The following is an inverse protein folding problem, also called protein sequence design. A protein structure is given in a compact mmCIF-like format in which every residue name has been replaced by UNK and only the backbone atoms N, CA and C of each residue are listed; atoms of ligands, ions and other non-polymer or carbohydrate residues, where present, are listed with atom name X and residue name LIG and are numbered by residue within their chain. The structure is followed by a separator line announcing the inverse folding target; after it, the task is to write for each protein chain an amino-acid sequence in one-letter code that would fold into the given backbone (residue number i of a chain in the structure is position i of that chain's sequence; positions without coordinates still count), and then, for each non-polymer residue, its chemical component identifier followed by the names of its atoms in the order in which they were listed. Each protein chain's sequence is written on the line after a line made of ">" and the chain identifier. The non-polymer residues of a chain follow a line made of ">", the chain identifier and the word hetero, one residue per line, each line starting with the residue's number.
data_IF_907998328311
#
_entry.id   IF_907998328311
#
_cell.length_a   1.000
_cell.length_b   1.000
_cell.length_c   1.000
_cell.angle_alpha   90.00
_cell.angle_beta   90.00
_cell.angle_gamma   90.00
#
_symmetry.space_group_name_H-M   'P 1'
#
loop_
_entity.id
_entity.type
_entity.pdbx_description
1 polymer ?
#
# COMPACT_ATOMS: atom_id res chain seq x y z
N UNK A 1 -6.91 38.75 -33.74
CA UNK A 1 -5.57 38.05 -33.76
C UNK A 1 -5.76 37.27 -35.25
N UNK A 2 -5.47 37.83 -36.46
CA UNK A 2 -5.97 37.49 -37.84
C UNK A 2 -5.08 35.65 -38.29
N UNK A 3 -5.83 35.28 -39.11
CA UNK A 3 -5.76 33.58 -39.09
C UNK A 3 -3.85 33.71 -39.31
N UNK A 4 -3.43 34.82 -40.19
CA UNK A 4 -2.06 35.39 -40.93
C UNK A 4 -0.95 35.37 -40.06
N UNK A 5 -1.73 36.52 -38.51
CA UNK A 5 -0.28 36.34 -37.76
C UNK A 5 0.45 35.21 -37.13
N UNK A 6 -1.23 34.52 -36.77
CA UNK A 6 -1.05 33.31 -36.01
C UNK A 6 -0.12 32.05 -36.96
N UNK A 7 -0.01 31.97 -38.27
CA UNK A 7 0.58 31.30 -38.58
C UNK A 7 1.84 31.79 -38.86
N UNK A 8 2.15 33.03 -38.57
CA UNK A 8 3.72 33.36 -39.01
C UNK A 8 4.27 33.19 -37.53
N UNK A 9 3.65 33.37 -36.63
CA UNK A 9 3.87 32.95 -35.11
C UNK A 9 4.31 31.63 -34.74
N UNK A 10 3.43 30.82 -35.21
CA UNK A 10 3.93 29.56 -35.11
C UNK A 10 4.78 28.95 -36.38
N UNK A 11 5.67 29.55 -37.53
CA UNK A 11 6.37 29.54 -38.20
C UNK A 11 7.41 30.06 -37.86
N UNK A 12 7.76 30.85 -36.84
CA UNK A 12 8.31 31.15 -35.84
C UNK A 12 8.85 30.48 -35.11
N UNK A 13 8.00 30.41 -34.49
CA UNK A 13 8.46 29.21 -33.03
C UNK A 13 9.12 28.10 -33.54
N UNK A 14 8.75 27.31 -34.64
CA UNK A 14 9.04 26.28 -35.71
C UNK A 14 10.93 26.50 -35.69
N UNK A 15 10.81 27.95 -36.12
CA UNK A 15 12.08 28.02 -36.58
C UNK A 15 13.29 28.38 -35.51
N UNK A 16 12.42 29.00 -34.61
CA UNK A 16 13.08 28.75 -33.11
C UNK A 16 13.68 27.56 -32.40
N UNK A 17 12.88 26.15 -32.96
CA UNK A 17 13.18 25.32 -32.57
C UNK A 17 12.56 25.25 -31.18
N UNK A 18 11.55 25.74 -31.08
CA UNK A 18 10.08 25.06 -30.39
C UNK A 18 9.81 23.72 -31.06
N UNK A 19 9.55 22.83 -30.22
CA UNK A 19 8.91 21.76 -31.04
C UNK A 19 7.88 21.59 -30.51
N UNK A 20 6.56 21.68 -31.75
CA UNK A 20 5.53 21.66 -31.61
C UNK A 20 5.13 19.85 -31.70
N UNK A 21 5.89 19.36 -30.91
CA UNK A 21 5.47 17.81 -30.39
C UNK A 21 4.95 18.22 -29.57
N UNK A 22 3.32 17.78 -29.42
CA UNK A 22 2.64 17.98 -27.88
C UNK A 22 3.63 17.23 -26.92
N UNK A 23 4.44 17.69 -25.75
CA UNK A 23 4.92 16.98 -25.05
C UNK A 23 3.11 16.17 -24.80
N UNK A 24 3.37 14.98 -24.71
CA UNK A 24 1.79 14.53 -23.84
C UNK A 24 1.60 15.22 -22.71
N UNK A 25 0.00 15.47 -22.41
CA UNK A 25 -0.81 16.65 -21.91
C UNK A 25 0.43 15.96 -20.04
N UNK A 26 -0.38 16.77 -19.08
CA UNK A 26 0.27 15.46 -17.88
C UNK A 26 -0.56 14.76 -17.36
N UNK A 27 -2.01 15.73 -18.56
CA UNK A 27 -3.15 14.30 -18.50
C UNK A 27 -2.85 13.00 -19.23
N UNK A 28 -2.06 13.12 -20.46
CA UNK A 28 -2.25 11.99 -21.11
C UNK A 28 -0.71 10.96 -20.47
N UNK A 29 -0.07 11.51 -19.83
CA UNK A 29 1.26 10.50 -19.09
C UNK A 29 0.45 9.82 -17.75
N UNK A 30 -0.26 10.60 -17.17
CA UNK A 30 -0.80 10.29 -16.38
C UNK A 30 -2.09 9.15 -16.74
N UNK A 31 -2.69 9.28 -17.91
CA UNK A 31 -3.43 8.01 -18.19
C UNK A 31 -2.59 6.70 -18.67
N UNK A 32 -1.73 6.83 -19.57
CA UNK A 32 -0.74 5.95 -19.79
C UNK A 32 0.01 5.41 -18.30
N UNK A 33 0.28 6.32 -17.10
CA UNK A 33 0.71 5.58 -15.87
C UNK A 33 -0.47 4.26 -15.58
N UNK A 34 -1.77 4.64 -16.04
CA UNK A 34 -2.85 3.83 -14.80
C UNK A 34 -3.50 2.47 -16.15
N UNK A 35 -3.15 2.85 -17.10
CA UNK A 35 -3.49 2.41 -18.29
C UNK A 35 -2.84 0.78 -18.45
N UNK A 36 -2.84 0.10 -17.44
CA UNK A 36 -2.22 -1.40 -17.21
C UNK A 36 -2.62 -2.29 -17.72
N UNK A 37 -2.38 -3.07 -18.98
CA UNK A 37 -2.91 -4.23 -19.62
C UNK A 37 -3.19 -5.55 -18.67
N UNK A 38 -4.48 -6.09 -18.78
CA UNK A 38 -4.60 -7.01 -17.69
C UNK A 38 -3.37 -8.10 -18.15
N UNK A 39 -3.11 -8.62 -16.96
CA UNK A 39 -1.95 -9.98 -17.03
C UNK A 39 -2.19 -11.08 -16.05
N UNK A 40 -2.01 -12.48 -16.24
CA UNK A 40 -2.11 -13.24 -15.10
C UNK A 40 -3.75 -13.54 -14.74
N UNK A 41 -3.43 -14.31 -13.50
CA UNK A 41 -4.67 -15.25 -13.47
C UNK A 41 -5.32 -14.39 -11.89
N UNK A 42 -4.26 -14.21 -10.85
CA UNK A 42 -4.87 -13.13 -9.67
C UNK A 42 -4.23 -11.62 -10.38
N UNK A 43 -5.27 -11.10 -9.45
CA UNK A 43 -4.54 -9.48 -9.57
C UNK A 43 -5.03 -8.91 -7.75
N UNK A 44 -4.09 -8.34 -7.62
CA UNK A 44 -3.48 -7.98 -5.79
C UNK A 44 -3.81 -6.17 -5.81
N UNK A 45 -4.92 -5.56 -5.51
CA UNK A 45 -4.70 -4.26 -5.58
C UNK A 45 -4.37 -3.93 -4.14
N UNK A 46 -2.77 -3.31 -3.74
CA UNK A 46 -2.99 -2.71 -2.92
C UNK A 46 -2.18 -1.74 -2.09
N UNK A 47 -2.78 -1.12 -1.29
CA UNK A 47 -2.71 -0.20 0.04
C UNK A 47 -2.26 -0.26 1.16
N UNK A 48 -1.30 0.86 1.26
CA UNK A 48 -0.75 0.71 2.93
C UNK A 48 -0.32 1.84 3.60
N UNK A 49 -0.28 2.34 4.84
CA UNK A 49 0.29 3.14 5.50
C UNK A 49 -0.57 4.32 5.13
N UNK A 50 -1.90 4.74 5.21
CA UNK A 50 -2.63 5.62 4.83
C UNK A 50 -2.63 6.78 5.49
N UNK A 51 -2.43 6.58 7.09
CA UNK A 51 -2.70 7.29 7.87
C UNK A 51 -3.53 8.35 8.22
N UNK A 52 -4.54 7.68 8.06
CA UNK A 52 -5.71 8.36 7.78
C UNK A 52 -6.09 9.37 7.19
N UNK A 53 -5.15 9.94 5.94
CA UNK A 53 -5.43 10.47 5.15
C UNK A 53 -6.22 10.59 3.78
N UNK A 54 -7.61 10.70 4.11
CA UNK A 54 -9.02 10.78 3.46
C UNK A 54 -8.86 11.70 2.01
N UNK A 55 -8.46 12.89 2.49
CA UNK A 55 -8.19 13.90 1.46
C UNK A 55 -6.63 13.73 0.64
N UNK A 56 -6.27 14.58 -0.37
CA UNK A 56 -5.03 14.76 -1.05
C UNK A 56 -4.57 15.32 -0.46
N UNK A 57 -2.74 15.14 -0.38
CA UNK A 57 -1.75 15.73 0.23
C UNK A 57 -0.56 15.94 -0.41
N UNK A 58 0.31 16.82 0.25
CA UNK A 58 2.07 16.49 -0.57
C UNK A 58 2.78 15.97 0.16
N UNK A 59 2.92 14.21 0.04
CA UNK A 59 3.92 13.87 0.48
C UNK A 59 5.20 13.81 -0.05
N UNK A 60 5.72 13.97 0.41
CA UNK A 60 7.34 14.11 -0.50
C UNK A 60 8.33 12.42 0.33
N UNK A 61 8.73 12.25 -0.47
CA UNK A 61 10.18 10.68 -0.23
C UNK A 61 11.51 11.49 0.69
N UNK A 62 11.76 10.78 1.10
CA UNK A 62 12.72 10.78 2.57
C UNK A 62 14.35 11.48 1.18
N UNK A 63 15.07 12.43 1.73
CA UNK A 63 16.07 12.55 0.76
C UNK A 63 17.35 12.05 1.38
N UNK A 64 17.06 11.27 2.46
CA UNK A 64 18.24 10.55 2.85
C UNK A 64 17.53 9.55 3.74
N UNK A 65 17.82 7.78 3.01
CA UNK A 65 17.86 7.09 3.80
C UNK A 65 19.10 6.02 4.00
N UNK A 66 19.69 6.05 5.48
CA UNK A 66 20.91 5.62 5.29
C UNK A 66 20.57 3.56 6.16
N UNK A 67 21.21 3.21 4.66
CA UNK A 67 21.59 1.91 4.89
C UNK A 67 22.43 0.80 3.99
N UNK A 68 22.49 -0.25 3.19
CA UNK A 68 23.55 -0.72 2.69
C UNK A 68 23.74 -0.56 1.05
N UNK A 69 22.77 0.68 0.48
CA UNK A 69 22.76 0.81 -0.89
C UNK A 69 21.89 0.28 -1.72
N UNK A 70 21.50 -1.00 -1.09
CA UNK A 70 20.46 -1.69 -1.84
C UNK A 70 18.69 -0.78 -1.46
N UNK A 71 17.99 -1.47 -2.12
CA UNK A 71 16.34 -1.16 -1.73
C UNK A 71 16.20 -2.04 -0.19
N UNK A 72 15.32 -1.23 0.18
CA UNK A 72 14.57 -0.32 0.30
C UNK A 72 15.32 1.07 0.58
N UNK A 73 16.78 0.87 0.54
CA UNK A 73 17.64 1.94 1.12
C UNK A 73 18.26 2.70 0.00
N UNK A 74 17.56 3.35 -0.73
CA UNK A 74 18.24 4.06 -1.79
C UNK A 74 17.19 5.11 -2.33
N UNK A 75 17.35 6.50 -2.50
CA UNK A 75 16.71 7.39 -2.74
C UNK A 75 17.40 8.70 -3.87
N UNK A 76 16.61 9.42 -4.03
CA UNK A 76 17.16 10.41 -5.18
C UNK A 76 17.23 10.01 -6.60
N UNK A 77 18.47 10.32 -7.03
CA UNK A 77 19.06 10.01 -7.93
C UNK A 77 19.26 8.63 -7.90
N UNK A 78 19.86 7.76 -7.19
CA UNK A 78 20.01 6.31 -6.82
C UNK A 78 19.19 5.79 -7.64
N UNK A 79 17.90 5.99 -6.59
CA UNK A 79 16.22 5.44 -6.78
C UNK A 79 16.37 5.10 -8.35
N UNK A 80 16.04 6.76 -8.93
CA UNK A 80 15.82 6.46 -10.16
C UNK A 80 16.42 5.84 -11.27
N UNK A 81 18.05 5.85 -11.03
CA UNK A 81 18.75 5.26 -11.75
C UNK A 81 18.56 3.88 -11.59
N UNK A 82 18.16 2.92 -11.07
CA UNK A 82 17.78 1.83 -10.43
C UNK A 82 16.43 1.19 -10.43
N UNK A 83 15.38 2.18 -10.87
CA UNK A 83 14.30 1.80 -11.59
C UNK A 83 14.15 2.02 -12.92
N UNK A 84 15.22 2.63 -13.46
CA UNK A 84 14.88 3.00 -14.79
C UNK A 84 14.42 4.61 -14.91
N UNK A 85 13.85 5.14 -13.49
CA UNK A 85 12.91 6.56 -13.69
C UNK A 85 13.37 7.34 -14.55
N UNK A 86 12.56 8.18 -15.37
CA UNK A 86 12.91 9.24 -16.21
C UNK A 86 12.90 10.57 -14.82
N UNK A 87 14.18 11.59 -14.89
CA UNK A 87 14.20 12.78 -14.12
C UNK A 87 13.08 13.59 -14.48
N UNK A 88 12.25 14.20 -13.65
CA UNK A 88 11.22 15.11 -14.02
C UNK A 88 9.73 14.64 -14.18
N UNK A 89 9.91 13.18 -14.30
CA UNK A 89 8.58 12.76 -14.27
C UNK A 89 7.06 12.56 -13.47
N UNK A 90 6.35 12.31 -13.66
CA UNK A 90 5.18 12.47 -12.90
C UNK A 90 5.73 11.10 -11.52
N UNK A 91 6.52 10.09 -12.34
CA UNK A 91 7.08 8.70 -11.48
C UNK A 91 8.13 9.23 -10.58
N UNK A 92 8.92 10.19 -10.43
CA UNK A 92 10.09 10.67 -10.33
C UNK A 92 9.34 11.44 -9.58
N UNK A 93 8.45 12.29 -9.02
CA UNK A 93 7.63 12.78 -8.08
C UNK A 93 7.18 12.27 -7.46
N UNK A 94 6.24 11.30 -7.68
CA UNK A 94 5.73 9.70 -6.50
C UNK A 94 6.70 9.23 -5.64
N UNK A 95 8.22 8.95 -6.16
CA UNK A 95 9.16 8.23 -5.13
C UNK A 95 10.23 8.50 -5.37
N UNK A 96 10.26 10.00 -5.47
CA UNK A 96 12.06 10.36 -5.09
C UNK A 96 11.54 11.85 -4.52
N UNK A 97 12.03 13.06 -3.62
CA UNK A 97 12.37 14.12 -2.96
C UNK A 97 12.63 15.14 -4.01
N UNK A 98 13.35 14.45 -5.23
CA UNK A 98 13.82 15.67 -6.55
C UNK A 98 12.98 16.43 -6.94
N UNK A 99 13.41 17.49 -6.85
CA UNK A 99 12.56 18.47 -7.49
C UNK A 99 11.00 19.23 -7.28
N UNK A 100 11.10 18.73 -5.68
CA UNK A 100 9.95 18.41 -4.78
C UNK A 100 8.99 19.57 -5.02
N UNK A 101 9.36 20.87 -4.85
CA UNK A 101 8.15 22.09 -4.57
C UNK A 101 7.77 22.47 -5.66
N UNK A 102 8.72 21.98 -7.09
CA UNK A 102 8.57 22.48 -8.54
C UNK A 102 7.27 21.07 -9.37
N UNK A 103 7.69 20.14 -8.69
CA UNK A 103 7.40 18.92 -9.09
C UNK A 103 5.56 19.16 -8.44
N UNK A 104 5.49 19.19 -7.21
CA UNK A 104 4.11 19.52 -6.74
C UNK A 104 3.53 20.33 -6.77
N UNK A 105 3.81 21.83 -7.62
CA UNK A 105 2.99 22.76 -8.10
C UNK A 105 2.74 22.44 -9.46
N UNK A 106 3.40 21.36 -10.47
CA UNK A 106 2.95 20.92 -11.42
C UNK A 106 1.83 19.82 -11.31
N UNK A 107 2.03 18.97 -10.73
CA UNK A 107 1.37 17.72 -11.04
C UNK A 107 0.11 17.98 -9.36
N UNK A 108 0.20 18.66 -8.47
CA UNK A 108 -0.77 18.91 -7.24
C UNK A 108 -0.59 17.83 -6.06
N UNK A 109 -1.34 17.51 -5.39
CA UNK A 109 -1.54 16.91 -4.37
C UNK A 109 -1.79 15.15 -4.93
N UNK A 110 -1.31 14.26 -3.97
CA UNK A 110 -1.65 12.78 -4.67
C UNK A 110 -2.08 12.11 -3.28
N UNK A 111 -2.74 10.72 -3.70
CA UNK A 111 -3.76 10.18 -2.95
C UNK A 111 -4.63 10.39 -2.72
N UNK A 112 -5.55 10.42 -1.29
CA UNK A 112 -7.13 10.64 -1.01
C UNK A 112 -7.89 9.86 -1.68
N UNK A 113 -8.77 9.43 -0.57
CA UNK A 113 -9.84 8.29 -0.60
C UNK A 113 -10.66 8.58 -2.13
N UNK A 114 -10.94 9.57 -2.76
CA UNK A 114 -11.54 9.80 -3.41
C UNK A 114 -10.68 9.51 -4.94
N UNK A 115 -9.92 9.59 -4.97
CA UNK A 115 -8.63 9.17 -6.16
C UNK A 115 -8.21 7.41 -5.96
N UNK A 116 -7.83 7.31 -4.94
CA UNK A 116 -8.01 5.96 -4.81
C UNK A 116 -9.11 4.87 -5.28
N UNK A 117 -10.53 5.28 -4.66
CA UNK A 117 -11.88 5.01 -5.18
C UNK A 117 -11.75 4.78 -7.01
N UNK A 118 -11.32 6.26 -7.80
CA UNK A 118 -11.60 6.03 -9.27
C UNK A 118 -10.35 4.87 -10.07
N UNK A 119 -9.16 5.37 -9.47
CA UNK A 119 -8.36 4.26 -9.60
C UNK A 119 -8.82 2.58 -9.74
N UNK A 120 -9.11 2.42 -8.43
CA UNK A 120 -9.46 1.12 -7.79
C UNK A 120 -10.94 0.93 -9.00
N UNK A 121 -11.83 1.31 -9.25
CA UNK A 121 -12.54 1.01 -10.30
C UNK A 121 -12.46 0.94 -11.36
N UNK A 122 -11.16 1.65 -11.91
CA UNK A 122 -10.22 1.46 -12.97
C UNK A 122 -10.13 0.50 -13.93
N UNK A 123 -9.38 -0.23 -12.34
CA UNK A 123 -8.75 -1.38 -12.68
C UNK A 123 -9.14 -2.70 -12.30
N UNK A 124 -10.09 -2.59 -11.88
CA UNK A 124 -11.44 -3.60 -11.41
C UNK A 124 -11.81 -3.76 -12.74
N UNK A 125 -12.09 -3.22 -13.60
CA UNK A 125 -13.21 -2.75 -14.49
C UNK A 125 -12.39 -3.97 -15.49
N UNK A 126 -11.28 -3.94 -15.80
CA UNK A 126 -10.84 -4.93 -16.58
C UNK A 126 -10.36 -6.11 -15.72
N UNK A 127 -10.30 -6.24 -14.45
CA UNK A 127 -10.14 -7.77 -13.67
C UNK A 127 -11.21 -7.62 -12.33
N UNK A 128 -12.48 -7.80 -13.02
CA UNK A 128 -13.62 -7.68 -11.77
C UNK A 128 -13.03 -8.77 -10.65
N UNK A 129 -12.25 -9.83 -10.19
CA UNK A 129 -11.84 -10.53 -9.48
C UNK A 129 -10.92 -10.18 -8.66
N UNK A 130 -10.46 -8.79 -8.82
CA UNK A 130 -9.40 -8.19 -8.42
C UNK A 130 -9.31 -7.57 -7.05
N UNK A 131 -8.27 -8.62 -5.81
CA UNK A 131 -8.56 -8.17 -4.45
C UNK A 131 -7.86 -6.65 -4.10
N UNK A 132 -8.70 -6.14 -3.32
CA UNK A 132 -8.19 -5.01 -2.40
C UNK A 132 -7.66 -5.36 -1.01
N UNK A 133 -6.12 -5.50 -0.61
CA UNK A 133 -5.27 -5.43 0.23
C UNK A 133 -5.24 -4.18 0.87
N UNK A 134 -5.06 -4.14 2.66
CA UNK A 134 -4.84 -2.76 2.68
C UNK A 134 -3.96 -3.59 4.21
N UNK A 135 -2.30 -2.80 4.08
CA UNK A 135 -0.90 -2.81 4.46
C UNK A 135 -1.40 -2.68 6.27
N UNK A 136 -2.49 -2.14 6.78
CA UNK A 136 -2.34 -1.86 7.91
C UNK A 136 -2.05 -0.36 7.51
N UNK A 137 -1.75 0.57 9.30
CA UNK A 137 -1.74 2.04 9.45
C UNK A 137 -3.02 2.62 8.69
N UNK A 138 -4.05 2.48 9.10
CA UNK A 138 -5.06 3.45 8.17
C UNK A 138 -6.44 3.84 8.95
N UNK A 139 -5.71 3.68 10.15
CA UNK A 139 -7.60 3.93 11.33
C UNK A 139 -6.85 4.90 12.06
N UNK A 140 -5.47 5.27 12.17
CA UNK A 140 -5.13 6.25 12.88
C UNK A 140 -4.41 7.63 12.13
N UNK A 141 -4.21 8.37 12.36
CA UNK A 141 -3.19 9.80 11.84
C UNK A 141 -3.54 11.00 11.52
N UNK A 142 -4.86 11.04 11.64
CA UNK A 142 -5.88 12.60 11.16
C UNK A 142 -6.43 12.74 12.25
N UNK A 143 -6.44 13.99 12.22
CA UNK A 143 -7.67 14.73 13.56
C UNK A 143 -9.53 13.90 13.34
N UNK A 144 -10.17 13.85 12.08
CA UNK A 144 -10.74 12.81 12.28
C UNK A 144 -11.02 11.56 12.80
N UNK A 145 -10.08 11.27 12.34
CA UNK A 145 -9.80 9.55 12.88
C UNK A 145 -9.51 9.48 14.24
N UNK A 146 -8.84 10.49 14.79
CA UNK A 146 -8.62 10.99 16.53
C UNK A 146 -10.07 10.97 16.98
N UNK A 147 -11.07 12.16 16.03
CA UNK A 147 -12.63 12.35 17.12
C UNK A 147 -13.39 11.59 16.97
N UNK A 148 -13.52 10.47 15.82
CA UNK A 148 -14.15 9.08 15.73
C UNK A 148 -13.78 7.94 16.13
N UNK A 149 -12.34 7.83 16.64
CA UNK A 149 -11.50 6.70 16.94
C UNK A 149 -11.81 5.99 15.74
N UNK A 150 -11.24 6.51 14.47
CA UNK A 150 -10.83 5.15 13.44
C UNK A 150 -12.09 5.23 12.97
N UNK A 151 -13.57 4.92 13.22
CA UNK A 151 -14.65 4.79 12.23
C UNK A 151 -15.33 5.37 11.16
N UNK A 152 -14.38 7.00 11.10
CA UNK A 152 -14.47 7.30 9.39
C UNK A 152 -13.32 6.43 8.57
N UNK A 153 -12.51 6.12 8.94
CA UNK A 153 -11.53 5.12 8.05
C UNK A 153 -11.60 4.17 7.86
N UNK A 154 -12.66 3.47 8.83
CA UNK A 154 -13.19 1.64 8.84
C UNK A 154 -14.04 2.55 7.64
N UNK A 155 -14.99 3.42 7.89
CA UNK A 155 -16.03 3.68 6.63
C UNK A 155 -15.83 3.71 5.29
N UNK A 156 -14.24 4.59 5.14
CA UNK A 156 -13.72 4.95 3.93
C UNK A 156 -13.17 3.69 3.48
N UNK A 157 -12.90 2.75 4.07
CA UNK A 157 -12.37 1.16 3.50
C UNK A 157 -13.18 0.42 2.90
N UNK A 158 -14.33 0.77 3.48
CA UNK A 158 -16.00 -0.37 3.57
C UNK A 158 -16.11 0.42 1.77
N UNK A 159 -16.30 1.99 1.73
CA UNK A 159 -16.58 2.19 0.21
C UNK A 159 -15.70 1.76 -0.78
N UNK A 160 -14.44 2.30 -0.62
CA UNK A 160 -13.31 1.55 -1.53
C UNK A 160 -12.83 0.15 -1.42
N UNK A 161 -13.64 -0.52 -0.77
CA UNK A 161 -13.81 -2.15 -1.23
C UNK A 161 -13.00 -3.16 -0.86
N UNK A 162 -12.07 -2.81 0.06
CA UNK A 162 -11.02 -3.55 1.25
C UNK A 162 -11.51 -4.60 1.01
N UNK A 163 -10.77 -6.08 1.25
CA UNK A 163 -11.06 -7.40 0.93
C UNK A 163 -10.69 -7.60 1.95
N UNK A 164 -9.19 -7.53 2.35
CA UNK A 164 -8.27 -7.95 3.32
C UNK A 164 -7.49 -6.92 4.12
N UNK A 165 -7.13 -6.82 5.48
CA UNK A 165 -6.50 -5.79 6.04
C UNK A 165 -5.96 -6.67 6.99
N UNK A 166 -4.61 -6.00 7.43
CA UNK A 166 -4.02 -6.10 8.85
C UNK A 166 -3.34 -4.95 9.51
N UNK A 167 -2.83 -4.76 10.59
CA UNK A 167 -2.35 -3.86 11.82
C UNK A 167 -1.21 -3.49 12.08
N UNK A 168 -1.00 -2.38 12.50
CA UNK A 168 0.07 -1.53 13.48
C UNK A 168 -0.83 -0.80 14.44
N UNK A 169 -0.96 0.73 13.99
CA UNK A 169 -1.26 1.74 14.46
C UNK A 169 -2.93 1.67 14.66
N UNK A 170 -3.44 0.65 14.80
CA UNK A 170 -4.86 0.30 15.15
C UNK A 170 -4.70 0.14 16.48
N UNK A 171 -4.02 -0.49 16.97
CA UNK A 171 -3.68 -0.96 18.50
C UNK A 171 -4.23 -0.38 19.17
N UNK A 172 -3.20 1.33 19.03
CA UNK A 172 -3.03 2.50 19.74
C UNK A 172 -4.74 2.86 20.45
N UNK A 173 -5.52 2.41 19.58
CA UNK A 173 -7.01 2.63 19.98
C UNK A 173 -7.32 1.42 21.50
N UNK A 174 -6.41 0.38 21.58
CA UNK A 174 -6.73 -0.52 22.56
C UNK A 174 -7.44 -1.83 22.37
N UNK A 175 -7.40 -2.72 23.29
CA UNK A 175 -8.15 -4.37 23.02
C UNK A 175 -9.66 -4.09 22.11
N UNK A 176 -10.07 -3.13 23.12
CA UNK A 176 -11.81 -3.19 23.07
C UNK A 176 -11.96 -2.66 21.74
N UNK A 177 -11.73 -1.48 21.75
CA UNK A 177 -12.06 -0.98 20.79
C UNK A 177 -11.65 -1.21 18.82
N UNK A 178 -10.59 -2.04 19.03
CA UNK A 178 -10.33 -2.64 17.84
C UNK A 178 -11.12 -3.61 17.98
N UNK A 179 -11.14 -4.63 18.66
CA UNK A 179 -12.25 -5.92 18.47
C UNK A 179 -13.78 -5.14 17.95
N UNK A 180 -14.03 -3.93 18.67
CA UNK A 180 -15.47 -3.34 17.66
C UNK A 180 -15.13 -2.73 16.49
N UNK A 181 -13.97 -2.21 16.32
CA UNK A 181 -13.46 -1.92 14.85
C UNK A 181 -13.46 -2.96 14.16
N UNK A 182 -13.08 -3.85 14.20
CA UNK A 182 -13.23 -5.20 13.30
C UNK A 182 -14.22 -5.55 12.93
N UNK A 183 -15.10 -5.98 14.09
CA UNK A 183 -16.55 -5.89 13.62
C UNK A 183 -17.65 -5.16 12.89
N UNK A 184 -16.95 -3.51 12.64
CA UNK A 184 -17.79 -2.66 11.77
C UNK A 184 -17.10 -2.59 11.00
N UNK A 185 -16.16 -2.84 10.60
CA UNK A 185 -15.00 -3.26 9.57
C UNK A 185 -16.30 -4.37 8.52
N UNK A 186 -16.60 -5.06 9.31
CA UNK A 186 -17.27 -6.03 8.06
C UNK A 186 -18.19 -5.61 6.93
N UNK A 187 -17.72 -6.13 5.22
CA UNK A 187 -17.31 -7.69 5.37
C UNK A 187 -15.44 -7.37 4.98
N UNK A 188 -14.80 -6.93 5.39
CA UNK A 188 -13.71 -6.55 5.53
C UNK A 188 -12.77 -7.56 6.89
N UNK A 189 -11.96 -8.43 6.21
CA UNK A 189 -11.66 -9.38 7.09
C UNK A 189 -10.10 -8.90 7.75
N UNK A 190 -10.09 -9.10 8.89
CA UNK A 190 -9.38 -8.76 9.75
C UNK A 190 -8.33 -9.92 9.28
N UNK A 191 -6.69 -9.89 9.11
CA UNK A 191 -5.81 -11.24 9.32
C UNK A 191 -4.49 -10.61 9.75
N UNK A 192 -4.41 -11.83 11.24
CA UNK A 192 -3.16 -11.59 11.82
C UNK A 192 -2.48 -12.85 12.51
N UNK A 193 -1.84 -13.54 12.07
CA UNK A 193 -1.16 -15.11 12.60
C UNK A 193 -0.83 -14.36 14.12
N UNK A 194 0.19 -13.06 13.82
CA UNK A 194 0.97 -13.21 15.09
C UNK A 194 0.39 -12.96 16.50
N UNK A 195 -0.88 -12.43 16.46
CA UNK A 195 -1.44 -12.00 17.81
C UNK A 195 -2.26 -13.08 18.56
N UNK A 196 -1.06 -12.94 19.63
CA UNK A 196 -1.93 -14.05 20.76
C UNK A 196 -1.74 -13.67 22.22
N UNK A 197 -2.65 -14.66 22.88
CA UNK A 197 -2.80 -14.07 24.20
C UNK A 197 -1.44 -14.62 24.80
N UNK A 198 -1.55 -13.82 25.93
CA UNK A 198 0.21 -13.80 27.00
C UNK A 198 0.05 -15.41 27.77
N UNK A 199 -1.14 -15.92 27.85
CA UNK A 199 -1.50 -17.00 28.69
C UNK A 199 -1.14 -17.98 28.38
N UNK A 200 -1.71 -18.33 26.91
CA UNK A 200 -1.87 -20.09 26.40
C UNK A 200 -1.50 -19.96 25.17
N UNK A 201 -0.84 -18.53 24.80
CA UNK A 201 -0.96 -18.31 23.19
C UNK A 201 -1.58 -19.20 22.24
N UNK A 202 -2.60 -18.31 22.75
CA UNK A 202 -3.92 -18.82 21.56
C UNK A 202 -4.37 -17.50 20.60
N UNK A 203 -4.46 -17.97 19.66
CA UNK A 203 -4.82 -17.10 18.47
C UNK A 203 -5.83 -16.15 18.80
N UNK A 204 -5.49 -14.39 18.77
CA UNK A 204 -6.67 -13.89 18.86
C UNK A 204 -7.25 -13.44 17.65
N UNK A 205 -6.71 -13.34 16.86
CA UNK A 205 -7.42 -13.12 15.00
C UNK A 205 -7.53 -14.25 14.37
N UNK A 206 -8.44 -14.25 13.53
CA UNK A 206 -7.86 -15.17 11.90
C UNK A 206 -6.20 -15.34 11.19
N UNK A 207 -6.16 -16.57 11.19
CA UNK A 207 -4.13 -16.04 10.70
C UNK A 207 -4.63 -16.11 9.43
N UNK A 208 -5.53 -16.57 8.34
CA UNK A 208 -5.36 -16.36 7.01
C UNK A 208 -6.85 -16.20 6.45
N UNK A 209 -6.77 -15.80 4.95
CA UNK A 209 -8.23 -16.16 4.59
C UNK A 209 -7.83 -17.28 3.12
N UNK A 210 -8.72 -18.05 2.89
CA UNK A 210 -8.18 -18.96 1.39
C UNK A 210 -9.57 -18.65 0.30
N UNK A 211 -9.06 -18.11 -0.70
CA UNK A 211 -10.04 -17.42 -1.52
C UNK A 211 -9.59 -17.87 -3.32
N UNK A 212 -10.68 -18.32 -3.77
CA UNK A 212 -10.61 -18.93 -5.66
C UNK A 212 -10.78 -17.59 -6.32
N UNK A 213 -9.99 -17.23 -6.81
CA UNK A 213 -9.20 -15.50 -7.75
C UNK A 213 -9.43 -16.53 -9.20
N UNK A 214 -10.54 -16.27 -10.21
CA UNK A 214 -9.85 -16.79 -11.15
C UNK A 214 -10.08 -18.68 -11.64
N UNK A 215 -10.46 -18.76 -10.69
CA UNK A 215 -10.31 -20.68 -10.64
C UNK A 215 -8.59 -20.77 -10.07
N UNK A 216 -8.01 -20.00 -9.42
CA UNK A 216 -6.94 -20.07 -8.14
C UNK A 216 -7.18 -20.17 -7.00
N UNK A 217 -6.66 -21.53 -6.69
CA UNK A 217 -6.88 -21.13 -5.08
C UNK A 217 -5.56 -20.29 -4.17
N UNK A 218 -5.87 -18.88 -3.34
CA UNK A 218 -5.36 -18.08 -2.62
C UNK A 218 -5.08 -18.14 -1.41
N UNK A 219 -4.12 -18.18 -0.75
CA UNK A 219 -3.90 -18.27 0.93
C UNK A 219 -3.37 -16.73 1.16
N UNK A 220 -4.23 -15.88 1.82
CA UNK A 220 -3.62 -14.25 2.32
C UNK A 220 -3.54 -14.80 4.37
N UNK A 221 -2.04 -14.56 3.94
CA UNK A 221 -1.83 -14.84 5.75
C UNK A 221 -1.25 -13.59 6.18
N UNK A 222 -2.37 -12.93 7.38
CA UNK A 222 -1.74 -11.32 8.01
C UNK A 222 -0.81 -11.91 8.85
N UNK A 223 0.04 -10.73 8.32
CA UNK A 223 1.22 -10.48 10.30
C UNK A 223 1.22 -8.99 10.12
N UNK A 224 0.36 -8.75 11.51
CA UNK A 224 0.83 -7.07 12.20
C UNK A 224 1.90 -6.96 12.60
N UNK A 225 2.22 -5.37 12.91
CA UNK A 225 3.34 -5.49 13.22
C UNK A 225 4.08 -6.02 14.56
N UNK A 226 5.25 -6.52 14.41
CA UNK A 226 5.45 -7.35 15.70
C UNK A 226 6.15 -7.00 17.16
N UNK A 227 6.40 -5.27 17.06
CA UNK A 227 6.90 -4.64 17.86
C UNK A 227 5.88 -3.47 18.59
N UNK A 228 4.89 -4.10 18.31
CA UNK A 228 3.74 -3.22 18.53
C UNK A 228 3.81 -3.18 20.57
N UNK A 229 3.91 -4.14 21.41
CA UNK A 229 3.96 -3.66 22.42
C UNK A 229 5.01 -3.07 23.21
N UNK A 230 6.18 -2.79 22.31
CA UNK A 230 7.21 -1.28 22.90
C UNK A 230 7.38 -0.44 21.91
N UNK A 231 6.84 -0.47 20.75
CA UNK A 231 6.29 1.18 20.27
C UNK A 231 4.96 2.08 20.38
N UNK A 232 3.93 0.71 21.50
CA UNK A 232 3.20 1.81 21.81
C UNK A 232 2.78 1.51 23.33
N UNK A 233 2.26 1.86 24.12
CA UNK A 233 1.70 1.84 25.46
C UNK A 233 0.77 0.43 25.46
N UNK A 234 2.11 -0.72 26.19
CA UNK A 234 1.36 -1.83 26.51
C UNK A 234 -0.32 -1.70 27.20
N UNK A 235 -0.15 -1.21 28.18
CA UNK A 235 -1.48 -1.15 28.98
C UNK A 235 -2.60 -1.22 27.88
N UNK A 236 -2.80 -0.49 27.43
CA UNK A 236 -3.92 -0.49 25.79
C UNK A 236 -4.22 -1.93 25.35
N UNK A 237 -3.40 -2.93 25.55
CA UNK A 237 -3.73 -4.17 24.77
C UNK A 237 -2.78 -5.38 26.04
N UNK A 238 -3.39 -5.68 27.46
CA UNK A 238 -2.14 -5.79 28.62
C UNK A 238 -2.19 -7.76 28.01
N UNK A 239 -3.37 -8.21 27.10
CA UNK A 239 -3.44 -9.57 27.33
C UNK A 239 -3.06 -10.08 25.92
N UNK A 240 -1.91 -9.39 25.05
CA UNK A 240 -1.65 -9.39 23.43
C UNK A 240 -0.20 -9.82 23.13
N UNK A 241 -0.05 -10.87 23.44
CA UNK A 241 1.58 -10.50 22.63
C UNK A 241 1.60 -10.76 20.88
N UNK A 242 2.88 -9.91 20.63
CA UNK A 242 3.23 -10.04 19.17
C UNK A 242 4.57 -10.38 19.09
N UNK A 243 4.67 -11.00 17.63
CA UNK A 243 6.13 -11.12 17.69
C UNK A 243 6.21 -11.82 16.05
N UNK A 244 7.66 -11.97 15.95
CA UNK A 244 8.05 -12.79 14.77
C UNK A 244 8.14 -14.32 14.99
N UNK A 245 7.65 -15.18 14.51
CA UNK A 245 7.41 -16.52 15.01
C UNK A 245 7.54 -17.38 13.75
N UNK A 246 8.87 -17.69 12.97
CA UNK A 246 9.02 -18.38 11.96
C UNK A 246 9.21 -19.88 11.80
N UNK A 247 9.02 -20.28 12.67
CA UNK A 247 8.32 -21.81 13.20
C UNK A 247 7.19 -21.82 12.81
N UNK A 248 6.11 -20.87 13.20
CA UNK A 248 4.87 -20.92 13.23
C UNK A 248 4.20 -20.32 12.28
N UNK A 249 4.90 -19.52 11.30
CA UNK A 249 4.77 -18.88 10.02
C UNK A 249 5.04 -20.00 9.31
N UNK A 250 5.93 -20.79 8.89
CA UNK A 250 6.42 -22.28 7.64
C UNK A 250 4.88 -22.97 8.27
N UNK A 251 4.62 -23.23 9.68
CA UNK A 251 3.93 -24.23 9.41
C UNK A 251 2.46 -23.82 9.17
N UNK A 252 2.27 -22.89 8.94
CA UNK A 252 1.24 -21.94 8.90
C UNK A 252 1.16 -22.07 7.32
N UNK A 253 2.30 -21.86 6.60
CA UNK A 253 2.23 -21.67 5.08
C UNK A 253 1.99 -23.30 4.48
N UNK A 254 2.58 -24.18 5.45
CA UNK A 254 2.34 -25.82 4.72
C UNK A 254 1.02 -26.19 5.32
N UNK A 255 0.79 -25.35 6.31
CA UNK A 255 -0.66 -25.90 6.16
C UNK A 255 -1.91 -25.34 5.22
N UNK A 256 -1.98 -24.51 4.97
CA UNK A 256 -2.65 -23.26 3.72
C UNK A 256 -2.19 -23.99 2.50
N UNK A 257 -0.95 -24.34 2.26
CA UNK A 257 -0.69 -25.38 1.27
C UNK A 257 -1.24 -26.79 0.95
N UNK A 258 -1.21 -27.53 2.19
CA UNK A 258 -1.84 -28.87 2.09
C UNK A 258 -3.46 -28.72 1.99
N UNK A 259 -4.18 -27.66 2.37
CA UNK A 259 -5.19 -27.07 2.06
C UNK A 259 -5.55 -26.88 0.46
N UNK A 260 -4.48 -26.91 -0.25
CA UNK A 260 -4.85 -26.87 -2.02
C UNK A 260 -4.02 -25.33 -1.93
N UNK A 261 -3.35 -24.45 -1.73
CA UNK A 261 -3.46 -22.91 -1.64
C UNK A 261 -2.36 -23.10 -2.80
N UNK A 262 -2.52 -22.65 -4.02
CA UNK A 262 -1.44 -22.68 -5.42
C UNK A 262 -0.60 -21.25 -5.46
N UNK A 263 -1.20 -20.37 -4.57
CA UNK A 263 -0.45 -19.01 -4.43
C UNK A 263 -0.34 -18.82 -3.05
N UNK A 264 0.56 -18.52 -2.54
CA UNK A 264 0.22 -17.67 -0.70
C UNK A 264 0.74 -16.57 -0.70
N UNK A 265 0.34 -15.50 -0.12
CA UNK A 265 0.61 -14.19 -0.09
C UNK A 265 0.72 -13.99 1.50
N UNK A 266 1.67 -13.47 1.96
CA UNK A 266 1.94 -12.74 2.99
C UNK A 266 1.27 -11.14 3.23
N UNK A 267 0.04 -11.15 3.84
CA UNK A 267 0.03 -9.66 4.21
C UNK A 267 0.54 -8.88 5.39
N UNK A 268 1.91 -8.15 5.02
CA UNK A 268 3.06 -8.27 6.50
C UNK A 268 2.69 -6.38 6.39
N UNK A 269 2.93 -6.34 7.92
CA UNK A 269 3.11 -5.29 8.51
C UNK A 269 4.61 -5.02 9.45
N UNK A 270 5.57 -5.79 8.84
CA UNK A 270 7.13 -6.07 9.86
C UNK A 270 7.79 -5.00 9.27
N UNK A 271 8.12 -4.36 8.33
CA UNK A 271 8.53 -3.48 7.91
C UNK A 271 9.53 -4.29 6.47
N UNK A 272 9.90 -3.81 5.23
CA UNK A 272 10.80 -4.40 4.56
C UNK A 272 11.72 -4.74 4.44
N UNK A 273 12.94 -4.75 5.20
CA UNK A 273 13.94 -5.20 5.29
C UNK A 273 13.63 -6.48 6.37
N UNK A 274 12.85 -6.32 7.30
CA UNK A 274 12.70 -7.44 8.17
C UNK A 274 11.58 -8.64 7.30
N UNK A 275 11.28 -8.06 6.21
CA UNK A 275 9.98 -8.98 5.08
C UNK A 275 10.94 -9.84 4.23
N UNK A 276 12.39 -9.04 3.92
CA UNK A 276 13.33 -9.54 2.95
C UNK A 276 14.11 -10.76 3.60
N UNK A 277 14.28 -10.07 5.09
CA UNK A 277 14.74 -11.19 6.15
C UNK A 277 14.02 -12.56 5.78
N UNK A 278 12.99 -12.30 6.23
CA UNK A 278 11.37 -13.39 6.36
C UNK A 278 12.03 -14.30 4.92
N UNK A 279 11.67 -13.79 4.05
CA UNK A 279 11.45 -14.48 2.92
C UNK A 279 12.91 -14.81 2.41
N UNK A 280 13.91 -14.74 3.15
CA UNK A 280 15.04 -15.77 3.01
C UNK A 280 15.19 -16.89 4.02
N UNK A 281 13.66 -16.79 4.54
CA UNK A 281 13.94 -17.57 6.16
C UNK A 281 12.65 -18.90 6.30
N UNK A 282 11.88 -18.21 5.69
CA UNK A 282 10.30 -19.19 5.20
C UNK A 282 9.91 -19.56 4.31
N UNK A 283 9.83 -20.54 3.67
CA UNK A 283 9.99 -21.17 2.04
C UNK A 283 8.48 -21.42 2.24
N UNK A 284 7.62 -20.82 0.46
CA UNK A 284 6.32 -21.57 -0.07
C UNK A 284 5.39 -20.30 0.19
N UNK A 285 6.09 -18.81 0.50
CA UNK A 285 5.20 -17.89 0.35
C UNK A 285 6.07 -17.00 -0.82
N UNK A 286 4.81 -17.01 -1.91
CA UNK A 286 5.27 -16.71 -3.13
C UNK A 286 5.21 -14.98 -3.22
N UNK A 287 4.53 -14.38 -2.85
CA UNK A 287 4.57 -12.89 -2.42
C UNK A 287 4.29 -12.24 -1.23
N UNK A 288 4.53 -11.09 -1.20
CA UNK A 288 5.11 -10.38 0.76
C UNK A 288 4.54 -8.94 -0.32
N UNK A 289 3.38 -8.54 0.39
CA UNK A 289 2.82 -7.30 0.33
C UNK A 289 2.93 -6.61 1.64
N UNK A 290 4.18 -5.65 1.88
CA UNK A 290 4.35 -5.32 2.85
C UNK A 290 3.97 -3.88 3.34
N UNK A 291 4.09 -3.18 4.82
CA UNK A 291 3.56 -2.26 4.73
C UNK A 291 4.71 -1.37 5.82
N UNK A 292 4.82 -0.46 6.82
CA UNK A 292 5.51 -0.19 8.37
C UNK A 292 6.27 0.54 7.76
N UNK A 293 7.41 0.49 6.57
CA UNK A 293 8.26 1.35 6.35
C UNK A 293 8.15 2.78 5.03
N UNK A 294 6.70 2.62 5.17
CA UNK A 294 6.13 3.27 3.42
C UNK A 294 7.07 3.14 2.27
#
# INVERSE_FOLDING_TARGET
>A
MRRRDFLRLLALAAAAGASLRPQASDAQAADELYDVPPFGNVALLHITDVHAQLLPVHLREPSIHIGNGAPPHIVGQAFLRHYGIAPGSAAAHAFTSLDFTAAARRYGRSGGYAHLASLIKRLRASRPQALLLDGGDSWQGSATALWTEGADMIGAQKLLGVDYMTAHWEFTYGAERMLAGIREAAPIQFLAQNVRTVDFEDPVFTPYALRSVNGVALAIIGQAFPYTPIAHPRYRFPEWSFGIQEARLQKLVDEVRAKGAQAVVLLSHNGMDVDLKLAGRVRGIDAILGGHTH
#
